data_IF_269177286667
#
_entry.id   IF_269177286667
#
_cell.length_a   1.000
_cell.length_b   1.000
_cell.length_c   1.000
_cell.angle_alpha   90.00
_cell.angle_beta   90.00
_cell.angle_gamma   90.00
#
_symmetry.space_group_name_H-M   'P 1'
#
loop_
_entity.id
_entity.type
_entity.pdbx_description
1 polymer ?
#
# COMPACT_ATOMS: atom_id res chain seq x y z
N UNK A 1 -18.16 33.94 -8.55
CA UNK A 1 -17.14 33.13 -9.30
C UNK A 1 -16.72 32.36 -8.49
N UNK A 2 -17.14 31.13 -8.79
CA UNK A 2 -16.86 29.14 -8.55
C UNK A 2 -15.69 29.32 -9.34
N UNK A 3 -14.17 29.11 -8.89
CA UNK A 3 -12.70 28.59 -9.24
C UNK A 3 -13.37 27.19 -9.26
N UNK A 4 -13.79 26.40 -10.46
CA UNK A 4 -14.06 25.06 -10.71
C UNK A 4 -12.63 24.90 -10.64
N UNK A 5 -12.35 23.93 -9.32
CA UNK A 5 -10.33 23.64 -9.22
C UNK A 5 -10.64 22.83 -10.14
N UNK A 6 -9.34 22.79 -11.07
CA UNK A 6 -8.92 21.69 -11.53
C UNK A 6 -8.88 20.51 -10.99
N UNK A 7 -9.73 19.74 -11.60
CA UNK A 7 -9.77 18.46 -10.74
C UNK A 7 -7.92 18.38 -11.05
N UNK A 8 -7.44 17.86 -10.16
CA UNK A 8 -6.32 17.87 -9.82
C UNK A 8 -5.94 15.93 -10.84
N UNK A 9 -4.70 15.90 -11.90
CA UNK A 9 -4.89 14.96 -12.71
C UNK A 9 -4.88 13.29 -11.92
N UNK A 10 -5.35 12.45 -12.32
CA UNK A 10 -4.85 11.44 -11.61
C UNK A 10 -3.56 10.62 -11.17
N UNK A 11 -3.06 10.20 -10.32
CA UNK A 11 -2.25 9.66 -10.08
C UNK A 11 -1.08 8.84 -11.33
N UNK A 12 -2.49 7.77 -11.87
CA UNK A 12 -2.08 6.96 -12.44
C UNK A 12 -1.23 7.67 -14.03
N UNK A 13 -2.07 8.59 -14.16
CA UNK A 13 -1.45 9.87 -15.64
C UNK A 13 0.15 9.96 -15.23
N UNK A 14 0.82 10.09 -14.63
CA UNK A 14 2.09 9.95 -13.75
C UNK A 14 3.14 9.15 -13.68
N UNK A 15 2.42 8.06 -13.99
CA UNK A 15 3.27 6.92 -14.06
C UNK A 15 3.30 6.05 -15.52
N UNK A 16 4.12 5.12 -16.04
CA UNK A 16 3.68 4.21 -17.28
C UNK A 16 2.77 2.82 -16.70
N UNK A 17 2.26 2.30 -18.00
CA UNK A 17 1.42 1.22 -17.60
C UNK A 17 2.41 0.21 -16.66
N UNK A 18 3.77 -0.06 -16.98
CA UNK A 18 4.56 -0.95 -16.27
C UNK A 18 4.75 -0.41 -14.55
N UNK A 19 5.39 1.02 -14.55
CA UNK A 19 5.31 1.70 -13.26
C UNK A 19 3.93 1.34 -12.56
N UNK A 20 2.80 1.71 -13.23
CA UNK A 20 1.25 1.78 -12.36
C UNK A 20 1.24 -0.13 -11.72
N UNK A 21 1.64 -0.69 -12.40
CA UNK A 21 1.78 -2.18 -11.87
C UNK A 21 2.57 -2.29 -10.76
N UNK A 22 3.61 -1.57 -10.92
CA UNK A 22 4.30 -1.98 -9.61
C UNK A 22 3.70 -0.93 -8.37
N UNK A 23 3.36 0.52 -8.63
CA UNK A 23 2.80 1.08 -7.86
C UNK A 23 1.34 0.02 -7.40
N UNK A 24 0.55 -0.56 -8.15
CA UNK A 24 -0.59 -1.36 -7.60
C UNK A 24 0.06 -2.84 -6.73
N UNK A 25 1.12 -3.25 -6.80
CA UNK A 25 1.58 -3.91 -6.24
C UNK A 25 1.94 -4.10 -4.53
N UNK A 26 2.08 -2.43 -4.79
CA UNK A 26 2.68 -2.10 -2.77
C UNK A 26 2.02 -2.17 -2.00
N UNK A 27 0.56 -2.43 -1.60
CA UNK A 27 0.16 -2.59 -0.28
C UNK A 27 -0.16 -4.31 -0.62
N UNK A 28 -0.27 -5.15 -1.16
CA UNK A 28 -0.05 -6.40 -1.74
C UNK A 28 1.80 -6.91 -0.89
N UNK A 29 2.38 -6.20 -1.80
CA UNK A 29 3.51 -6.32 -0.68
C UNK A 29 3.57 -6.34 0.41
N UNK A 30 3.92 -5.46 0.91
CA UNK A 30 3.32 -5.13 2.62
C UNK A 30 2.61 -6.07 3.43
N UNK A 31 1.50 -6.43 2.64
CA UNK A 31 0.52 -7.53 3.42
C UNK A 31 1.19 -8.81 3.08
N UNK A 32 1.43 -9.22 2.27
CA UNK A 32 2.29 -10.36 1.74
C UNK A 32 3.46 -10.82 2.64
N UNK A 33 4.53 -9.92 2.93
CA UNK A 33 5.80 -9.66 3.19
C UNK A 33 5.19 -9.52 4.90
N UNK A 34 3.66 -9.11 5.61
CA UNK A 34 3.67 -8.95 7.24
C UNK A 34 2.91 -10.08 7.37
N UNK A 35 1.28 -10.55 6.74
CA UNK A 35 0.60 -12.13 6.96
C UNK A 35 1.96 -13.10 7.10
N UNK A 36 2.55 -13.06 5.99
CA UNK A 36 3.90 -14.42 5.99
C UNK A 36 4.56 -14.40 6.88
N UNK A 37 5.14 -13.94 7.56
CA UNK A 37 6.33 -13.33 8.30
C UNK A 37 6.60 -14.63 9.20
N UNK A 38 5.11 -15.20 9.91
CA UNK A 38 5.51 -16.04 10.76
C UNK A 38 4.94 -17.17 10.31
N UNK A 39 5.06 -17.42 9.24
CA UNK A 39 5.10 -18.81 7.66
C UNK A 39 3.19 -19.66 8.06
N UNK A 40 2.36 -18.41 8.78
CA UNK A 40 1.04 -18.41 8.60
C UNK A 40 0.12 -17.74 8.48
N UNK A 41 -0.69 -17.42 7.30
CA UNK A 41 -2.00 -16.14 7.34
C UNK A 41 -3.20 -17.20 7.61
N UNK A 42 -3.23 -16.80 9.15
CA UNK A 42 -4.91 -16.81 9.39
C UNK A 42 -5.86 -16.51 8.75
N UNK A 43 -7.04 -17.18 9.38
CA UNK A 43 -8.40 -16.83 9.11
C UNK A 43 -8.95 -15.55 9.02
N UNK A 44 -8.32 -14.91 10.36
CA UNK A 44 -8.80 -13.66 10.71
C UNK A 44 -8.19 -12.30 10.08
N UNK A 45 -6.85 -12.66 9.56
CA UNK A 45 -6.05 -11.85 8.24
C UNK A 45 -6.75 -12.06 7.30
N UNK A 46 -6.90 -12.91 6.73
CA UNK A 46 -7.33 -13.31 5.48
C UNK A 46 -8.49 -12.96 5.39
N UNK A 47 -9.73 -12.78 6.17
CA UNK A 47 -10.92 -11.98 5.93
C UNK A 47 -10.92 -10.56 5.93
N UNK A 48 -9.81 -9.98 7.26
CA UNK A 48 -9.64 -8.81 7.44
C UNK A 48 -8.93 -7.91 5.81
N UNK A 49 -8.13 -9.02 5.12
CA UNK A 49 -7.43 -8.41 3.83
C UNK A 49 -8.67 -8.86 2.80
N UNK A 50 -9.37 -9.56 2.94
CA UNK A 50 -10.73 -9.61 2.19
C UNK A 50 -11.73 -8.52 2.13
N UNK A 51 -12.12 -8.09 3.45
CA UNK A 51 -12.57 -6.97 3.89
C UNK A 51 -12.23 -5.77 3.44
N UNK A 52 -10.75 -5.98 3.51
CA UNK A 52 -9.96 -4.37 2.73
C UNK A 52 -10.40 -4.13 1.79
N UNK A 53 -10.29 -5.20 0.91
CA UNK A 53 -10.33 -5.14 -0.40
C UNK A 53 -11.98 -5.19 -1.24
N UNK A 54 -12.60 -5.90 -0.46
CA UNK A 54 -14.26 -5.34 -0.01
C UNK A 54 -14.80 -3.96 -0.21
N UNK A 55 -13.85 -3.38 0.97
CA UNK A 55 -14.67 -2.39 1.38
C UNK A 55 -14.11 -1.02 0.29
N UNK A 56 -13.37 -1.03 -0.63
CA UNK A 56 -12.76 -0.73 -1.62
C UNK A 56 -12.33 0.78 -1.09
N UNK A 57 -12.50 1.21 -2.25
CA UNK A 57 -11.26 2.92 -2.48
C UNK A 57 -12.18 3.56 -1.51
N UNK A 58 -13.07 3.97 -0.32
CA UNK A 58 -13.98 4.82 0.06
C UNK A 58 -13.37 4.68 1.40
N UNK A 59 -12.98 4.02 2.17
CA UNK A 59 -12.08 3.95 3.78
C UNK A 59 -10.63 4.35 3.83
N UNK A 60 -10.00 4.84 2.80
CA UNK A 60 -8.48 5.42 2.33
C UNK A 60 -8.65 6.59 2.27
N UNK A 61 -7.63 7.25 3.63
CA UNK A 61 -7.51 8.80 3.71
C UNK A 61 -6.23 9.58 2.42
N UNK A 62 -5.40 8.51 1.85
CA UNK A 62 -4.71 8.96 1.14
C UNK A 62 -5.14 8.28 -0.22
N UNK A 63 -4.86 10.11 -0.96
CA UNK A 63 -5.62 9.53 -2.75
C UNK A 63 -5.18 8.57 -3.52
N UNK A 64 -3.42 8.46 -3.54
CA UNK A 64 -3.08 7.43 -3.97
C UNK A 64 -3.25 6.11 -3.90
N UNK A 65 -3.86 5.84 -2.82
CA UNK A 65 -4.22 4.53 -2.11
C UNK A 65 -5.47 4.20 -2.85
N UNK A 66 -6.43 5.10 -2.46
CA UNK A 66 -8.00 4.87 -3.36
C UNK A 66 -7.71 4.54 -4.60
N UNK A 67 -6.79 5.59 -5.43
CA UNK A 67 -7.13 5.62 -6.88
C UNK A 67 -6.66 3.83 -7.20
N UNK A 68 -5.24 2.95 -6.11
CA UNK A 68 -5.02 1.91 -6.24
C UNK A 68 -6.03 0.65 -6.32
N UNK A 69 -6.91 1.07 -4.92
CA UNK A 69 -7.62 0.44 -4.53
C UNK A 69 -9.15 0.29 -5.86
N UNK A 70 -9.31 1.53 -6.07
CA UNK A 70 -10.18 1.75 -7.49
C UNK A 70 -9.72 0.92 -8.37
N UNK A 71 -8.36 1.50 -9.28
CA UNK A 71 -8.43 0.57 -10.28
C UNK A 71 -8.11 -0.73 -10.20
N UNK A 72 -7.33 -1.28 -9.25
CA UNK A 72 -7.57 -2.82 -8.75
C UNK A 72 -8.65 -3.63 -9.06
N UNK A 73 -9.99 -2.64 -8.62
CA UNK A 73 -10.95 -3.75 -9.05
C UNK A 73 -11.72 -3.63 -10.57
N UNK A 74 -11.49 -2.70 -11.36
CA UNK A 74 -11.58 -2.67 -12.39
C UNK A 74 -10.24 -2.98 -13.27
N UNK A 75 -8.90 -3.56 -13.13
CA UNK A 75 -8.37 -3.80 -13.76
C UNK A 75 -8.29 -5.58 -13.84
N UNK A 76 -8.08 -6.50 -15.27
CA UNK A 76 -8.18 -7.72 -15.27
C UNK A 76 -6.80 -8.25 -15.11
N UNK A 77 -6.01 -7.86 -14.00
CA UNK A 77 -4.81 -7.92 -13.11
C UNK A 77 -5.14 -8.95 -11.89
N UNK A 78 -4.35 -10.01 -11.55
CA UNK A 78 -4.86 -10.77 -10.43
C UNK A 78 -3.65 -10.59 -9.34
N UNK A 79 -3.39 -10.73 -8.12
CA UNK A 79 -2.63 -10.59 -7.14
C UNK A 79 -0.92 -11.36 -7.57
N UNK A 80 -1.40 -11.85 -8.03
CA UNK A 80 -0.26 -12.82 -8.00
C UNK A 80 0.79 -12.50 -9.20
N UNK A 81 -0.13 -12.01 -10.29
CA UNK A 81 0.79 -10.73 -11.59
C UNK A 81 1.16 -9.97 -11.18
N UNK A 82 0.26 -8.85 -10.27
CA UNK A 82 1.07 -7.83 -9.45
C UNK A 82 2.98 -8.59 -8.76
N UNK A 83 2.22 -9.28 -7.92
CA UNK A 83 3.71 -9.34 -6.97
C UNK A 83 4.63 -10.42 -8.17
N UNK A 84 4.15 -10.94 -8.68
CA UNK A 84 5.22 -11.63 -9.88
C UNK A 84 6.21 -10.58 -10.64
N UNK A 85 5.64 -9.26 -10.50
CA UNK A 85 6.01 -8.34 -11.59
C UNK A 85 6.64 -7.21 -10.99
N UNK A 86 6.11 -7.49 -9.33
CA UNK A 86 6.83 -6.59 -8.53
C UNK A 86 8.54 -7.68 -7.91
N UNK A 87 8.38 -8.78 -7.49
CA UNK A 87 9.51 -9.55 -7.25
C UNK A 87 10.42 -9.39 -8.36
N UNK A 88 10.23 -9.39 -9.60
CA UNK A 88 11.14 -9.61 -11.23
C UNK A 88 11.58 -7.90 -11.12
N UNK A 89 10.77 -7.17 -10.88
CA UNK A 89 11.45 -5.88 -11.14
C UNK A 89 12.79 -5.34 -9.91
N UNK A 90 12.32 -6.19 -8.94
CA UNK A 90 12.72 -6.22 -7.15
C UNK A 90 12.74 -4.75 -6.50
N UNK A 91 12.72 -4.90 -5.21
CA UNK A 91 12.16 -3.56 -4.32
C UNK A 91 12.71 -2.35 -4.69
N UNK A 92 14.01 -2.53 -4.80
CA UNK A 92 14.83 -1.19 -5.56
C UNK A 92 14.27 -0.27 -6.35
N UNK A 93 13.70 -1.07 -7.64
CA UNK A 93 13.09 -0.52 -8.40
C UNK A 93 11.43 -0.09 -8.28
N UNK A 94 10.73 -0.56 -7.39
CA UNK A 94 9.62 -0.28 -6.63
C UNK A 94 9.45 0.90 -6.29
N UNK A 95 10.70 1.21 -5.13
CA UNK A 95 11.14 2.49 -4.69
C UNK A 95 11.38 3.62 -5.42
N UNK A 96 12.42 3.54 -6.31
CA UNK A 96 12.12 4.11 -7.26
C UNK A 96 12.06 4.54 -7.91
N UNK A 97 10.72 3.95 -8.40
CA UNK A 97 9.02 4.26 -9.52
C UNK A 97 8.37 5.21 -8.35
N UNK A 98 8.36 5.37 -6.77
CA UNK A 98 7.88 6.34 -6.16
C UNK A 98 8.01 7.40 -6.20
N UNK A 99 8.97 6.79 -5.94
CA UNK A 99 9.95 8.66 -5.61
C UNK A 99 10.50 9.41 -6.24
N UNK A 100 10.38 8.68 -8.25
CA UNK A 100 10.47 9.76 -9.39
C UNK A 100 9.35 10.73 -9.65
N UNK A 101 7.89 9.46 -9.03
CA UNK A 101 6.57 10.18 -9.79
C UNK A 101 6.00 10.72 -8.31
N UNK A 102 6.11 10.98 -7.20
CA UNK A 102 5.82 11.12 -6.37
C UNK A 102 6.61 12.62 -5.68
N UNK A 103 5.98 13.48 -4.94
CA UNK A 103 6.69 14.12 -3.53
C UNK A 103 6.57 13.63 -2.68
N UNK A 104 7.65 14.28 -1.81
CA UNK A 104 8.36 13.71 -0.66
C UNK A 104 6.61 13.39 0.20
N UNK A 105 6.10 14.14 0.50
CA UNK A 105 4.68 14.24 0.98
C UNK A 105 3.66 13.04 0.47
N UNK A 106 3.16 12.90 -0.40
CA UNK A 106 2.61 12.01 -1.26
C UNK A 106 3.49 10.55 -1.04
N UNK A 107 4.83 10.43 -1.11
CA UNK A 107 5.51 9.16 -0.76
C UNK A 107 5.02 8.64 0.26
N UNK A 108 5.03 9.57 1.48
CA UNK A 108 5.05 9.64 2.92
C UNK A 108 3.62 9.25 3.18
N UNK A 109 2.72 10.04 2.54
CA UNK A 109 1.39 9.26 2.79
C UNK A 109 0.99 8.14 2.37
N UNK A 110 1.12 7.97 0.84
CA UNK A 110 0.83 6.99 0.42
C UNK A 110 1.18 5.37 0.92
N UNK A 111 3.15 5.55 1.24
CA UNK A 111 3.17 4.54 2.35
C UNK A 111 3.13 4.27 3.53
N UNK A 112 2.56 5.36 4.09
CA UNK A 112 2.33 5.63 5.71
C UNK A 112 0.40 4.74 5.59
N UNK A 113 -0.11 5.08 4.64
CA UNK A 113 -1.78 4.75 4.60
C UNK A 113 -1.74 3.04 4.12
N UNK A 114 -0.29 2.83 3.49
CA UNK A 114 -0.62 0.88 3.23
C UNK A 114 0.47 0.46 4.04
N UNK A 115 1.23 1.00 5.03
CA UNK A 115 1.46 0.68 6.35
C UNK A 115 0.80 0.05 7.48
N UNK A 116 0.13 1.14 7.59
CA UNK A 116 -1.17 0.87 8.28
C UNK A 116 -2.23 0.33 8.32
N UNK A 117 -2.49 0.17 7.15
CA UNK A 117 -3.17 -0.75 6.46
C UNK A 117 -2.69 -2.75 6.73
N UNK A 118 -1.24 -3.03 6.38
CA UNK A 118 -0.83 -4.00 6.72
C UNK A 118 -0.49 -4.19 8.26
N UNK A 119 -0.59 -3.26 8.85
CA UNK A 119 -0.61 -3.41 10.14
C UNK A 119 -2.27 -3.79 10.99
N UNK A 120 -2.67 -3.11 10.51
CA UNK A 120 -3.97 -3.04 10.35
C UNK A 120 -5.13 -4.60 9.98
N UNK A 121 -4.37 -5.21 9.14
CA UNK A 121 -4.06 -6.62 8.63
C UNK A 121 -3.86 -8.02 9.82
N UNK A 122 -2.48 -7.39 10.04
CA UNK A 122 -1.54 -8.43 11.02
C UNK A 122 -2.64 -8.40 12.39
N UNK A 123 -3.20 -7.06 13.08
CA UNK A 123 -3.66 -6.81 14.21
C UNK A 123 -5.31 -7.49 14.25
N UNK A 124 -5.49 -7.91 12.77
CA UNK A 124 -6.82 -8.96 13.18
C UNK A 124 -6.82 -10.38 14.04
N UNK A 125 -5.66 -10.69 14.17
CA UNK A 125 -5.25 -11.68 14.81
C UNK A 125 -5.42 -11.47 16.12
N UNK A 126 -4.47 -12.66 17.19
CA UNK A 126 -4.94 -12.05 18.61
C UNK A 126 -3.56 -10.93 18.93
N UNK A 127 -3.05 -9.86 18.13
CA UNK A 127 -1.67 -9.07 18.11
C UNK A 127 -1.01 -9.15 17.03
N UNK A 128 -0.04 -8.52 16.71
CA UNK A 128 1.11 -8.49 16.03
C UNK A 128 2.29 -9.58 16.58
N UNK A 129 2.79 -10.50 15.84
CA UNK A 129 3.73 -11.46 16.07
C UNK A 129 5.05 -10.49 16.00
N UNK A 130 5.88 -11.03 16.66
CA UNK A 130 7.27 -10.67 16.80
C UNK A 130 8.14 -10.48 15.17
N UNK A 131 7.56 -11.54 14.72
CA UNK A 131 7.86 -11.54 13.06
C UNK A 131 7.73 -10.58 12.44
N UNK A 132 5.99 -10.80 12.21
CA UNK A 132 5.46 -9.44 11.48
C UNK A 132 5.83 -7.77 12.09
N UNK A 133 6.02 -7.97 12.49
CA UNK A 133 6.40 -6.51 13.15
C UNK A 133 7.97 -6.35 13.05
N UNK A 134 8.51 -7.58 12.83
CA UNK A 134 10.48 -7.27 12.34
C UNK A 134 10.12 -7.19 10.81
N UNK A 135 9.13 -7.29 10.13
CA UNK A 135 8.74 -7.44 9.03
C UNK A 135 8.41 -5.93 8.47
N UNK A 136 7.39 -5.79 9.09
CA UNK A 136 6.86 -4.44 9.23
C UNK A 136 7.60 -3.33 9.30
N UNK A 137 8.85 -3.36 10.24
CA UNK A 137 10.16 -2.57 10.78
C UNK A 137 10.58 -2.66 9.45
N UNK A 138 11.32 -3.59 9.33
CA UNK A 138 12.36 -3.69 7.66
C UNK A 138 11.85 -2.73 6.47
N UNK A 139 10.59 -3.37 6.01
CA UNK A 139 9.84 -2.91 5.32
C UNK A 139 9.83 -0.85 5.20
N UNK A 140 9.31 -0.07 6.56
CA UNK A 140 9.07 0.98 7.08
C UNK A 140 10.87 1.34 6.53
N UNK A 141 11.85 0.84 7.01
CA UNK A 141 13.11 0.81 7.02
C UNK A 141 13.75 1.29 5.66
N UNK A 142 12.95 0.17 4.90
CA UNK A 142 13.45 0.13 3.25
C UNK A 142 12.97 0.89 2.49
N UNK A 143 11.67 1.28 2.70
CA UNK A 143 11.05 2.64 2.15
C UNK A 143 11.67 3.83 2.51
N UNK A 144 12.09 4.14 3.79
CA UNK A 144 12.08 5.09 4.30
C UNK A 144 10.72 5.71 5.24
N UNK A 145 10.13 5.24 5.68
CA UNK A 145 8.65 5.27 5.42
C UNK A 145 8.90 6.10 7.27
N UNK A 146 8.53 7.58 7.49
CA UNK A 146 8.79 8.11 9.27
C UNK A 146 7.69 7.21 10.01
N UNK A 147 7.35 6.67 10.78
CA UNK A 147 6.86 6.08 11.43
C UNK A 147 6.47 6.99 12.84
N UNK A 148 7.37 7.65 13.30
CA UNK A 148 6.99 8.45 14.48
C UNK A 148 6.04 9.53 14.30
N UNK A 149 5.91 9.89 12.71
CA UNK A 149 4.66 11.36 12.33
C UNK A 149 3.56 10.46 11.89
N UNK A 150 3.60 9.09 11.63
CA UNK A 150 2.39 8.54 10.79
C UNK A 150 1.15 9.12 12.08
N UNK A 151 1.42 9.11 13.04
CA UNK A 151 0.13 9.16 14.49
C UNK A 151 -0.28 10.76 13.93
N UNK A 152 0.44 11.88 14.05
CA UNK A 152 0.36 12.87 13.01
C UNK A 152 -0.58 13.33 12.01
N UNK A 153 -0.52 12.44 10.88
CA UNK A 153 -0.62 11.98 10.11
C UNK A 153 -1.74 11.60 9.71
N UNK A 154 -1.91 10.53 10.53
CA UNK A 154 -3.89 9.42 10.37
C UNK A 154 -3.95 9.30 12.06
N UNK A 155 -3.49 9.42 13.17
CA UNK A 155 -4.02 9.79 14.18
C UNK A 155 -5.36 10.51 14.54
N UNK A 156 -6.36 10.40 14.96
CA UNK A 156 -7.13 11.73 15.63
C UNK A 156 -7.94 11.43 16.81
#
# INVERSE_FOLDING_TARGET
MFKKSAASKPFKSRFSSEDWDLVMAVPFLFFGMTAGADGNIDAAEAAELQRRMQGGALGYKDPLHREVAAQFFSTPVTIDQLLKRANTAGPEKVRSVLQKALTPDEYQNYLGSVFIDAMGVARASQGVSPEELTALSALATFFGIDVAGLDKRFGG
#
